data_IF_115440954772
#
_entry.id   IF_115440954772
#
_cell.length_a   1.000
_cell.length_b   1.000
_cell.length_c   1.000
_cell.angle_alpha   90.00
_cell.angle_beta   90.00
_cell.angle_gamma   90.00
#
_symmetry.space_group_name_H-M   'P 1'
#
loop_
_entity.id
_entity.type
_entity.pdbx_description
1 polymer ?
#
# COMPACT_ATOMS: atom_id res chain seq x y z
N UNK A 1 22.10 -5.62 2.87
CA UNK A 1 21.86 -4.41 3.56
C UNK A 1 21.07 -3.37 2.43
N UNK A 2 21.80 -3.59 1.57
CA UNK A 2 21.87 -2.55 0.39
C UNK A 2 19.91 -2.47 -0.22
N UNK A 3 19.36 -3.76 -0.24
CA UNK A 3 17.94 -4.09 -0.90
C UNK A 3 17.23 -3.41 -0.18
N UNK A 4 16.97 -3.28 1.40
CA UNK A 4 15.93 -2.35 2.11
C UNK A 4 15.55 -0.70 2.25
N UNK A 5 16.68 -0.53 2.05
CA UNK A 5 17.23 1.54 1.55
C UNK A 5 16.55 1.68 0.19
N UNK A 6 17.03 0.79 -0.89
CA UNK A 6 17.03 1.23 -2.09
C UNK A 6 15.77 1.27 -2.55
N UNK A 7 14.56 0.75 -2.04
CA UNK A 7 13.24 0.69 -2.69
C UNK A 7 12.16 1.84 -2.73
N UNK A 8 12.23 2.39 -1.22
CA UNK A 8 11.37 3.62 -1.40
C UNK A 8 12.47 4.67 -1.90
N UNK A 9 13.35 4.78 -1.84
CA UNK A 9 14.19 5.98 -2.59
C UNK A 9 13.90 5.76 -4.22
N UNK A 10 14.21 4.28 -4.86
CA UNK A 10 13.59 4.38 -6.27
C UNK A 10 12.33 4.63 -6.52
N UNK A 11 11.30 4.39 -5.55
CA UNK A 11 9.71 5.07 -5.95
C UNK A 11 9.70 6.32 -6.43
N UNK A 12 10.41 7.31 -5.14
CA UNK A 12 10.32 8.22 -4.89
C UNK A 12 10.85 9.38 -6.11
N UNK A 13 12.06 8.49 -6.73
CA UNK A 13 12.58 9.10 -7.93
C UNK A 13 11.78 9.02 -8.85
N UNK A 14 11.29 7.60 -9.36
CA UNK A 14 10.38 7.69 -10.26
C UNK A 14 9.21 8.44 -10.18
N UNK A 15 8.52 8.55 -9.43
CA UNK A 15 7.24 9.40 -9.16
C UNK A 15 7.41 10.86 -9.32
N UNK A 16 8.61 11.39 -9.10
CA UNK A 16 9.25 13.08 -9.57
C UNK A 16 9.49 13.17 -11.33
N UNK A 17 10.27 11.53 -11.67
CA UNK A 17 10.24 11.92 -12.91
C UNK A 17 8.91 12.13 -14.08
N UNK A 18 8.19 11.19 -13.89
CA UNK A 18 6.75 10.69 -13.91
C UNK A 18 5.95 12.17 -14.34
N UNK A 19 6.04 12.64 -13.13
CA UNK A 19 5.58 13.93 -12.87
C UNK A 19 6.15 14.99 -13.27
N UNK A 20 7.03 15.38 -13.18
CA UNK A 20 7.78 15.84 -14.41
C UNK A 20 7.62 15.72 -15.70
N UNK A 21 7.55 14.74 -16.48
CA UNK A 21 8.13 14.32 -17.70
C UNK A 21 6.20 14.57 -18.07
N UNK A 22 5.42 14.30 -17.00
CA UNK A 22 3.71 14.64 -18.07
C UNK A 22 2.84 15.64 -17.71
N UNK A 23 3.71 16.72 -16.85
CA UNK A 23 3.25 17.60 -15.90
C UNK A 23 1.69 17.64 -14.97
N UNK A 24 2.61 16.47 -14.67
CA UNK A 24 1.12 16.12 -13.50
C UNK A 24 1.36 17.19 -12.13
N UNK A 25 0.02 17.64 -12.03
CA UNK A 25 -0.34 18.48 -10.92
C UNK A 25 -0.44 17.77 -9.57
N UNK A 26 -1.24 16.68 -9.52
CA UNK A 26 -1.51 15.85 -8.65
C UNK A 26 -0.78 14.12 -8.35
N UNK A 27 -0.46 13.92 -7.46
CA UNK A 27 -0.35 12.37 -7.04
C UNK A 27 -1.77 11.41 -6.67
N UNK A 28 -1.64 9.58 -7.04
CA UNK A 28 -2.86 9.55 -6.16
C UNK A 28 -1.84 8.40 -5.53
N UNK A 29 -2.65 8.33 -4.13
CA UNK A 29 -1.94 7.06 -3.02
C UNK A 29 -2.92 5.73 -3.11
N UNK A 30 -2.73 4.53 -3.22
CA UNK A 30 -3.85 3.48 -2.63
C UNK A 30 -2.93 2.85 -1.78
N UNK A 31 -2.81 4.60 -0.88
CA UNK A 31 -2.32 3.82 0.63
C UNK A 31 -3.79 3.38 1.75
N UNK A 32 -4.01 2.29 2.35
CA UNK A 32 -4.99 1.86 3.14
C UNK A 32 -5.17 2.10 4.61
N UNK A 33 -5.99 2.23 5.47
CA UNK A 33 -5.66 2.09 7.10
C UNK A 33 -5.16 0.91 7.30
N UNK A 34 -4.81 0.72 8.45
CA UNK A 34 -4.18 -1.07 9.29
C UNK A 34 -5.34 -1.84 9.29
N UNK A 35 -5.29 -2.66 9.23
CA UNK A 35 -6.43 -3.94 9.76
C UNK A 35 -6.41 -3.61 10.95
N UNK A 36 -8.25 -3.49 11.78
CA UNK A 36 -8.33 -3.48 13.51
C UNK A 36 -7.14 -4.39 14.34
N UNK A 37 -7.28 -3.57 15.42
CA UNK A 37 -6.09 -3.96 16.32
C UNK A 37 -6.42 -5.27 16.76
N UNK A 38 -7.65 -6.01 16.91
CA UNK A 38 -8.13 -7.73 16.66
C UNK A 38 -6.98 -8.60 15.53
N UNK A 39 -7.03 -8.09 14.32
CA UNK A 39 -6.35 -8.70 13.33
C UNK A 39 -4.88 -8.51 13.37
N UNK A 40 -4.67 -7.45 14.02
CA UNK A 40 -2.83 -7.09 13.63
C UNK A 40 -2.40 -7.65 14.98
N UNK A 41 -2.86 -7.71 16.08
CA UNK A 41 -2.71 -9.26 16.90
C UNK A 41 -2.82 -10.10 16.68
N UNK A 42 -3.45 -11.25 16.02
CA UNK A 42 -3.74 -12.34 15.53
C UNK A 42 -2.59 -12.85 14.38
N UNK A 43 -2.07 -11.47 13.21
CA UNK A 43 -1.37 -11.35 12.70
C UNK A 43 0.48 -10.91 13.34
N UNK A 44 0.23 -11.18 14.51
CA UNK A 44 1.68 -10.47 15.12
C UNK A 44 2.52 -9.55 14.93
N UNK A 45 1.74 -8.61 14.65
CA UNK A 45 2.09 -7.17 14.50
C UNK A 45 1.53 -6.23 15.53
N UNK A 46 2.02 -6.39 16.78
CA UNK A 46 1.61 -5.73 17.96
C UNK A 46 1.91 -4.37 17.70
N UNK A 47 3.48 -3.82 17.53
CA UNK A 47 3.76 -3.22 17.46
C UNK A 47 3.30 -2.09 16.76
N UNK A 48 2.60 -2.64 15.40
CA UNK A 48 1.45 -1.02 14.49
C UNK A 48 0.56 -1.15 15.27
N UNK A 49 0.13 0.21 15.21
CA UNK A 49 -1.33 0.63 15.59
C UNK A 49 -2.37 0.75 14.33
N UNK A 50 -3.36 0.65 14.53
CA UNK A 50 -4.19 1.17 13.44
C UNK A 50 -4.31 2.33 12.91
N UNK A 51 -3.85 3.15 14.11
CA UNK A 51 -3.85 4.89 13.39
C UNK A 51 -2.23 5.02 13.16
N UNK A 52 -1.40 5.05 13.59
CA UNK A 52 -0.20 5.16 13.19
C UNK A 52 0.46 5.03 11.60
N UNK A 53 -0.52 4.65 11.28
CA UNK A 53 -0.34 4.42 9.38
C UNK A 53 -0.50 5.91 8.94
N UNK A 54 -1.90 6.37 9.34
CA UNK A 54 -2.33 7.62 8.70
C UNK A 54 -2.25 8.56 10.01
N UNK A 55 -1.89 8.69 11.03
CA UNK A 55 -1.75 9.85 11.57
C UNK A 55 -1.59 11.16 11.64
N UNK A 56 -0.50 11.01 10.79
CA UNK A 56 -0.04 12.53 9.81
C UNK A 56 -1.12 13.29 9.05
N UNK A 57 -2.44 12.20 8.31
CA UNK A 57 -2.56 12.14 7.31
C UNK A 57 -4.15 12.33 7.28
N UNK A 58 -4.73 12.37 8.37
CA UNK A 58 -6.24 12.13 9.10
C UNK A 58 -6.28 13.78 8.98
N UNK A 59 -7.29 13.80 7.98
CA UNK A 59 -7.95 15.64 8.15
C UNK A 59 -7.72 16.31 6.65
N UNK A 60 -6.67 15.55 5.85
CA UNK A 60 -6.84 16.39 4.28
C UNK A 60 -7.54 15.40 3.80
N UNK A 61 -8.55 16.15 3.56
CA UNK A 61 -9.19 16.19 2.15
C UNK A 61 -8.72 15.47 0.47
N UNK A 62 -7.80 16.60 0.53
CA UNK A 62 -6.74 16.69 -0.77
C UNK A 62 -5.36 16.22 -0.24
N UNK A 63 -5.18 15.23 0.07
CA UNK A 63 -3.91 14.51 0.59
C UNK A 63 -2.81 15.72 1.20
N UNK A 64 -2.13 14.58 2.09
CA UNK A 64 -0.89 14.93 2.70
C UNK A 64 0.13 15.91 1.82
N UNK A 65 0.93 16.56 2.12
CA UNK A 65 2.12 16.75 1.04
C UNK A 65 2.99 15.69 1.16
N UNK A 66 3.29 14.72 0.65
CA UNK A 66 4.27 13.98 0.57
C UNK A 66 5.30 14.23 -0.93
N UNK A 67 6.24 14.46 -0.43
CA UNK A 67 7.83 15.01 -0.65
C UNK A 67 7.24 16.23 -1.43
N UNK A 68 6.18 17.19 -1.26
CA UNK A 68 6.45 18.62 -1.55
C UNK A 68 5.42 18.47 -2.43
N UNK A 69 4.87 17.65 -2.75
CA UNK A 69 3.45 17.68 -3.89
C UNK A 69 1.99 16.88 -3.19
N UNK A 70 0.97 17.32 -3.58
CA UNK A 70 -0.16 17.07 -3.47
C UNK A 70 -0.68 15.89 -3.20
N UNK A 71 -0.38 14.63 -2.47
CA UNK A 71 -0.64 13.33 -3.11
C UNK A 71 -2.31 13.17 -2.64
N UNK A 72 -3.42 12.73 -3.32
CA UNK A 72 -4.95 12.33 -2.83
C UNK A 72 -4.49 10.66 -2.53
N UNK A 73 -5.33 10.38 -1.35
CA UNK A 73 -5.65 9.30 -0.68
C UNK A 73 -6.52 8.49 -0.59
N UNK A 74 -7.42 8.40 -1.15
CA UNK A 74 -9.04 7.91 -1.19
C UNK A 74 -9.43 7.25 -0.26
N UNK A 75 -8.34 6.07 0.13
CA UNK A 75 -8.40 5.15 1.35
C UNK A 75 -7.89 4.93 2.17
N UNK A 76 -7.57 6.32 2.87
CA UNK A 76 -6.83 6.41 4.00
C UNK A 76 -7.01 5.93 5.26
N UNK A 77 -8.84 5.97 5.23
CA UNK A 77 -9.50 5.81 6.41
C UNK A 77 -10.28 4.05 6.08
N UNK A 78 -9.96 4.15 5.12
CA UNK A 78 -10.54 2.30 4.40
C UNK A 78 -9.78 1.13 5.07
N UNK A 79 -9.48 0.27 4.90
CA UNK A 79 -8.58 -0.46 5.00
C UNK A 79 -9.01 -1.32 3.73
N UNK A 80 -8.28 -2.57 3.72
CA UNK A 80 -7.80 -3.49 2.44
C UNK A 80 -9.08 -4.54 2.24
N UNK A 81 -9.89 -4.56 3.15
CA UNK A 81 -11.64 -5.29 3.26
C UNK A 81 -12.42 -4.29 2.54
N UNK A 82 -12.61 -3.53 2.86
CA UNK A 82 -13.36 -2.12 2.05
C UNK A 82 -12.74 -2.17 0.88
N UNK A 83 -11.98 -2.26 0.12
CA UNK A 83 -11.23 -1.86 -1.15
C UNK A 83 -11.41 -3.27 -2.31
N UNK A 84 -11.70 -4.53 -1.35
CA UNK A 84 -12.17 -5.75 -2.14
C UNK A 84 -13.67 -5.58 -2.02
N UNK A 85 -14.50 -5.32 -0.84
CA UNK A 85 -15.80 -5.04 -1.45
C UNK A 85 -16.31 -4.40 -2.99
N UNK A 86 -15.27 -3.05 -2.67
CA UNK A 86 -15.49 -2.13 -4.06
C UNK A 86 -15.36 -3.26 -5.10
N UNK A 87 -13.85 -3.78 -5.01
CA UNK A 87 -13.88 -4.65 -6.30
C UNK A 87 -15.38 -5.90 -6.24
N UNK A 88 -15.64 -6.00 -5.58
CA UNK A 88 -16.40 -7.22 -5.63
C UNK A 88 -17.60 -7.39 -6.19
N UNK A 89 -18.17 -5.79 -5.37
CA UNK A 89 -19.59 -4.68 -5.96
C UNK A 89 -19.19 -4.53 -7.25
N UNK A 90 -17.93 -4.28 -7.92
CA UNK A 90 -18.24 -3.96 -9.03
C UNK A 90 -18.14 -5.45 -10.61
N UNK A 91 -17.66 -6.47 -9.72
CA UNK A 91 -17.16 -7.62 -10.42
C UNK A 91 -15.92 -7.45 -11.29
N UNK A 92 -15.10 -7.06 -10.60
CA UNK A 92 -13.52 -6.98 -11.04
C UNK A 92 -12.41 -7.52 -10.55
N UNK A 93 -13.10 -7.92 -9.15
CA UNK A 93 -11.85 -8.63 -8.44
C UNK A 93 -10.78 -9.22 -8.53
N UNK A 94 -11.37 -10.60 -9.89
CA UNK A 94 -10.59 -11.28 -10.18
C UNK A 94 -9.60 -10.87 -11.45
N UNK A 95 -9.88 -9.74 -12.05
CA UNK A 95 -9.44 -9.08 -13.23
C UNK A 95 -8.04 -8.18 -12.44
N UNK A 96 -8.59 -7.56 -11.57
CA UNK A 96 -7.65 -6.68 -11.13
C UNK A 96 -6.66 -7.12 -9.67
N UNK A 97 -7.39 -7.89 -9.13
CA UNK A 97 -6.70 -9.04 -7.94
C UNK A 97 -4.78 -9.16 -8.44
N UNK A 98 -4.56 -10.18 -9.91
CA UNK A 98 -3.26 -10.03 -10.20
C UNK A 98 -2.36 -9.44 -10.46
N UNK A 99 -3.00 -8.18 -10.99
CA UNK A 99 -2.32 -6.52 -11.02
C UNK A 99 -1.79 -6.03 -9.65
N UNK A 100 -2.38 -6.50 -8.34
CA UNK A 100 -2.08 -5.76 -7.22
C UNK A 100 -0.87 -6.19 -6.60
N UNK A 101 0.04 -5.50 -5.99
CA UNK A 101 1.07 -5.60 -5.50
C UNK A 101 1.53 -4.53 -4.27
N UNK A 102 1.74 -6.03 -3.13
CA UNK A 102 2.17 -5.24 -1.91
C UNK A 102 3.42 -5.03 -1.22
N UNK A 103 3.71 -6.46 -1.88
CA UNK A 103 4.76 -6.67 -1.14
C UNK A 103 6.66 -6.25 -1.21
N UNK A 104 6.71 -5.93 0.17
CA UNK A 104 8.12 -4.93 0.58
C UNK A 104 9.32 -5.92 0.44
N UNK A 105 9.06 -7.39 0.01
CA UNK A 105 10.27 -8.55 0.43
C UNK A 105 11.38 -7.86 -0.45
N UNK A 106 12.87 -8.38 -0.59
CA UNK A 106 13.66 -8.32 -1.17
C UNK A 106 13.32 -8.89 -2.62
N UNK A 107 14.54 -8.36 -3.98
CA UNK A 107 14.36 -9.11 -4.94
C UNK A 107 14.46 -10.19 -5.06
N UNK A 108 15.58 -11.10 -4.40
CA UNK A 108 15.90 -12.32 -4.28
C UNK A 108 15.22 -13.23 -3.37
N UNK A 109 14.12 -12.84 -2.89
CA UNK A 109 13.23 -13.67 -2.04
C UNK A 109 11.84 -13.32 -3.08
N UNK A 110 11.28 -12.28 -3.55
CA UNK A 110 10.16 -12.25 -4.28
C UNK A 110 10.51 -12.44 -6.17
N UNK A 111 11.44 -12.89 -6.69
CA UNK A 111 12.47 -13.63 -7.58
C UNK A 111 11.85 -11.82 -8.07
N UNK A 112 12.27 -10.70 -8.40
CA UNK A 112 12.70 -9.42 -8.95
C UNK A 112 10.94 -9.10 -8.68
N UNK A 113 10.44 -9.39 -7.51
CA UNK A 113 8.81 -8.78 -7.58
C UNK A 113 7.83 -9.84 -8.64
N UNK A 114 8.32 -10.70 -8.51
CA UNK A 114 7.21 -11.60 -9.49
C UNK A 114 6.24 -12.16 -8.47
N UNK A 115 6.55 -12.59 -7.49
CA UNK A 115 5.75 -13.09 -6.69
C UNK A 115 5.91 -12.38 -5.13
N UNK A 116 4.74 -12.64 -4.01
CA UNK A 116 5.04 -12.15 -2.75
C UNK A 116 6.02 -12.71 -2.05
N UNK A 117 7.03 -12.33 -1.18
CA UNK A 117 7.47 -12.74 -0.15
C UNK A 117 7.09 -13.92 0.99
N UNK A 118 5.53 -13.33 1.31
CA UNK A 118 4.69 -14.72 2.10
C UNK A 118 4.94 -14.07 3.41
N UNK A 119 5.48 -13.37 3.93
CA UNK A 119 6.30 -13.29 5.23
C UNK A 119 6.07 -11.67 5.86
N UNK A 120 6.03 -10.68 5.06
CA UNK A 120 6.22 -9.39 5.30
C UNK A 120 4.32 -8.62 5.92
N UNK A 121 4.57 -7.93 6.66
CA UNK A 121 3.17 -7.89 7.29
C UNK A 121 2.40 -7.09 5.58
N UNK A 122 3.05 -6.46 4.56
CA UNK A 122 1.98 -6.53 3.75
C UNK A 122 1.46 -7.43 2.50
N UNK A 123 2.16 -8.85 2.98
CA UNK A 123 1.48 -9.92 2.59
C UNK A 123 0.44 -10.46 3.60
N UNK A 124 0.99 -10.68 4.68
CA UNK A 124 -0.09 -10.88 5.43
C UNK A 124 -1.49 -10.36 5.63
N UNK A 125 -1.46 -8.54 5.39
CA UNK A 125 -2.77 -8.24 5.27
C UNK A 125 -3.31 -8.19 3.80
N UNK A 126 -2.77 -8.35 3.03
CA UNK A 126 -3.70 -8.81 1.57
C UNK A 126 -3.40 -10.62 1.79
N UNK A 127 -3.36 -11.31 2.25
CA UNK A 127 -4.40 -12.62 2.51
C UNK A 127 -5.19 -12.31 3.42
N UNK A 128 -4.92 -11.46 4.79
CA UNK A 128 -5.95 -11.77 5.47
C UNK A 128 -7.23 -10.68 4.88
N UNK A 129 -7.38 -9.41 3.70
CA UNK A 129 -7.91 -8.92 3.15
C UNK A 129 -9.13 -9.92 2.08
N UNK A 130 -7.97 -10.70 1.00
CA UNK A 130 -8.48 -10.83 -0.24
C UNK A 130 -8.32 -12.18 -0.02
N UNK A 131 -8.27 -13.60 1.29
CA UNK A 131 -7.95 -14.72 1.48
C UNK A 131 -6.77 -15.48 0.76
N UNK A 132 -5.66 -14.69 0.01
CA UNK A 132 -5.25 -15.12 -1.02
C UNK A 132 -3.50 -13.97 -1.04
N UNK A 133 -2.28 -14.24 -1.69
CA UNK A 133 -1.66 -13.36 -2.06
C UNK A 133 -0.93 -12.79 -2.94
#
# INVERSE_FOLDING_TARGET
>A
FLGKIAKPYINERNVRIVMKKYNCKRNMSGMTSNPPNKEMKRLGFYHLSEKKRNEDQIGSEIGAKVWGKITYQPFLVANKLFVKGILEKHNILDEIFPLTGSCTGGANITKLWTKPCEECFWCHEKKWAFGKY
#
